data_IF_376221073030
#
_entry.id   IF_376221073030
#
_cell.length_a   1.000
_cell.length_b   1.000
_cell.length_c   1.000
_cell.angle_alpha   90.00
_cell.angle_beta   90.00
_cell.angle_gamma   90.00
#
_symmetry.space_group_name_H-M   'P 1'
#
loop_
_entity.id
_entity.type
_entity.pdbx_description
1 polymer ?
#
# COMPACT_ATOMS: atom_id res chain seq x y z
N UNK A 1 7.45 19.94 -20.53
CA UNK A 1 7.15 20.85 -20.24
C UNK A 1 6.71 21.95 -20.79
N UNK A 2 6.92 22.29 -22.26
CA UNK A 2 6.53 24.00 -23.44
C UNK A 2 5.14 23.40 -23.45
N UNK A 3 4.80 22.05 -23.61
CA UNK A 3 3.28 21.55 -24.33
C UNK A 3 2.42 22.46 -22.83
N UNK A 4 2.42 22.09 -21.52
CA UNK A 4 1.43 22.71 -20.16
C UNK A 4 2.19 23.90 -20.28
N UNK A 5 2.98 24.72 -20.20
CA UNK A 5 3.35 25.73 -20.44
C UNK A 5 2.30 26.70 -21.40
N UNK A 6 2.07 26.49 -22.78
CA UNK A 6 1.18 27.01 -23.99
C UNK A 6 -0.16 26.74 -23.26
N UNK A 7 -0.63 25.01 -22.90
CA UNK A 7 -1.87 25.26 -22.57
C UNK A 7 -2.08 26.26 -21.53
N UNK A 8 -1.32 26.30 -20.07
CA UNK A 8 -1.94 27.74 -19.69
C UNK A 8 -1.69 28.57 -19.65
N UNK A 9 -0.90 28.84 -20.76
CA UNK A 9 -1.09 30.90 -21.30
C UNK A 9 -2.55 30.64 -22.18
N UNK A 10 -2.89 29.13 -22.79
CA UNK A 10 -3.78 30.05 -23.92
C UNK A 10 -5.01 29.86 -22.59
N UNK A 11 -5.37 28.87 -21.44
CA UNK A 11 -6.55 28.89 -20.54
C UNK A 11 -6.48 29.94 -19.88
N UNK A 12 -5.43 30.68 -19.06
CA UNK A 12 -5.63 31.78 -18.77
C UNK A 12 -6.14 33.07 -19.19
N UNK A 13 -5.21 33.13 -20.61
CA UNK A 13 -6.05 34.17 -21.63
C UNK A 13 -7.32 33.86 -21.65
N UNK A 14 -7.65 33.35 -22.21
CA UNK A 14 -9.62 32.64 -22.21
C UNK A 14 -10.16 33.42 -20.69
N UNK A 15 -9.96 32.63 -19.90
CA UNK A 15 -10.32 33.32 -18.71
C UNK A 15 -10.66 34.78 -18.23
N UNK A 16 -9.06 35.40 -18.55
CA UNK A 16 -9.23 36.44 -17.94
C UNK A 16 -10.20 37.68 -19.09
N UNK A 17 -10.26 37.04 -20.67
CA UNK A 17 -11.16 37.61 -21.27
C UNK A 17 -12.31 37.59 -21.03
N UNK A 18 -12.78 36.58 -20.74
CA UNK A 18 -13.99 35.88 -20.74
C UNK A 18 -14.61 37.24 -19.25
N UNK A 19 -13.73 36.94 -17.71
CA UNK A 19 -13.89 37.90 -16.44
C UNK A 19 -13.98 39.31 -17.25
N UNK A 20 -13.26 39.64 -17.91
CA UNK A 20 -13.06 40.91 -18.48
C UNK A 20 -14.34 41.52 -19.39
N UNK A 21 -14.59 40.45 -19.90
CA UNK A 21 -16.03 40.45 -20.73
C UNK A 21 -17.06 40.84 -20.14
N UNK A 22 -17.63 39.96 -18.79
CA UNK A 22 -18.17 39.90 -18.06
C UNK A 22 -18.34 41.43 -17.59
N UNK A 23 -17.49 41.63 -17.04
CA UNK A 23 -17.24 43.25 -16.09
C UNK A 23 -17.65 44.36 -16.92
N UNK A 24 -17.12 44.35 -18.60
CA UNK A 24 -17.45 45.38 -19.61
C UNK A 24 -19.00 45.39 -19.68
N UNK A 25 -19.53 43.81 -19.43
CA UNK A 25 -21.35 44.13 -19.78
C UNK A 25 -22.37 44.19 -18.96
N UNK A 26 -21.62 43.93 -17.66
CA UNK A 26 -22.58 44.12 -16.02
C UNK A 26 -22.03 45.26 -15.56
N UNK A 27 -22.97 46.31 -15.32
CA UNK A 27 -22.16 46.98 -14.14
C UNK A 27 -21.48 47.36 -12.86
N UNK A 28 -22.20 45.92 -12.00
CA UNK A 28 -22.33 45.43 -10.77
C UNK A 28 -21.33 43.90 -10.67
N UNK A 29 -20.62 44.52 -9.78
CA UNK A 29 -20.08 43.16 -9.65
C UNK A 29 -20.78 41.87 -9.12
N UNK A 30 -21.73 42.01 -8.42
CA UNK A 30 -22.63 40.82 -8.49
C UNK A 30 -23.30 40.13 -9.40
N UNK A 31 -24.09 41.08 -10.51
CA UNK A 31 -24.25 40.79 -11.68
C UNK A 31 -23.73 39.97 -12.50
N UNK A 32 -22.07 40.88 -12.62
CA UNK A 32 -21.13 40.12 -13.62
C UNK A 32 -20.55 38.34 -12.99
N UNK A 33 -20.86 38.43 -11.46
CA UNK A 33 -21.15 36.76 -10.89
C UNK A 33 -22.03 35.97 -11.04
N UNK A 34 -23.11 36.41 -11.01
CA UNK A 34 -24.45 35.73 -11.89
C UNK A 34 -24.21 35.16 -13.25
N UNK A 35 -23.90 36.40 -14.32
CA UNK A 35 -23.99 36.10 -15.38
C UNK A 35 -22.57 34.81 -15.74
N UNK A 36 -21.47 35.01 -15.35
CA UNK A 36 -20.22 33.73 -14.84
C UNK A 36 -21.23 32.50 -14.26
N UNK A 37 -22.02 32.66 -13.33
CA UNK A 37 -22.35 31.42 -12.86
C UNK A 37 -23.70 30.44 -13.63
N UNK A 38 -24.03 31.37 -14.11
CA UNK A 38 -25.21 31.26 -15.71
C UNK A 38 -25.05 30.63 -16.69
N UNK A 39 -23.95 30.98 -16.98
CA UNK A 39 -23.49 30.56 -18.88
C UNK A 39 -22.37 29.30 -18.76
N UNK A 40 -23.43 28.57 -19.19
CA UNK A 40 -22.61 27.47 -19.42
C UNK A 40 -21.39 27.59 -20.29
N UNK A 41 -20.96 28.35 -21.62
CA UNK A 41 -19.56 28.96 -22.05
C UNK A 41 -18.67 29.34 -21.01
N UNK A 42 -19.20 30.22 -20.01
CA UNK A 42 -18.20 30.51 -19.09
C UNK A 42 -18.14 29.58 -18.02
N UNK A 43 -18.68 28.65 -17.67
CA UNK A 43 -18.51 27.69 -16.48
C UNK A 43 -17.38 26.86 -17.15
N UNK A 44 -17.66 26.24 -18.04
CA UNK A 44 -16.65 25.41 -19.23
C UNK A 44 -15.51 25.92 -19.06
N UNK A 45 -14.89 27.24 -19.28
CA UNK A 45 -13.98 27.98 -19.46
C UNK A 45 -13.17 27.79 -18.02
N UNK A 46 -14.32 28.38 -17.19
CA UNK A 46 -13.81 28.39 -15.32
C UNK A 46 -13.17 26.97 -15.17
N UNK A 47 -13.88 26.18 -15.49
CA UNK A 47 -13.74 24.46 -15.25
C UNK A 47 -12.49 23.80 -15.79
N UNK A 48 -12.13 24.29 -16.95
CA UNK A 48 -10.79 24.26 -17.99
C UNK A 48 -9.68 24.51 -17.18
N UNK A 49 -9.63 25.98 -16.97
CA UNK A 49 -8.95 27.04 -15.61
C UNK A 49 -8.36 26.14 -14.47
N UNK A 50 -9.80 25.99 -13.43
CA UNK A 50 -9.61 24.85 -12.76
C UNK A 50 -9.17 23.67 -12.72
N UNK A 51 -8.74 22.67 -13.79
CA UNK A 51 -8.34 21.76 -13.80
C UNK A 51 -6.80 21.67 -14.32
N UNK A 52 -6.92 22.66 -14.86
CA UNK A 52 -5.59 23.48 -15.36
C UNK A 52 -4.62 23.78 -14.00
N UNK A 53 -5.12 24.19 -12.96
CA UNK A 53 -4.90 25.08 -11.89
C UNK A 53 -4.71 23.56 -11.07
N UNK A 54 -5.33 22.74 -11.46
CA UNK A 54 -4.83 21.46 -10.26
C UNK A 54 -3.82 20.44 -10.57
N UNK A 55 -3.58 20.33 -12.26
CA UNK A 55 -2.50 20.00 -12.33
C UNK A 55 -1.11 20.45 -11.98
N UNK A 56 -1.11 22.23 -12.23
CA UNK A 56 0.20 22.65 -11.64
C UNK A 56 -0.13 21.98 -10.07
N UNK A 57 -1.01 22.29 -9.22
CA UNK A 57 -1.01 21.95 -7.96
C UNK A 57 -0.42 20.50 -7.50
N UNK A 58 -0.74 19.93 -8.70
CA UNK A 58 -0.02 18.36 -9.02
C UNK A 58 1.22 18.51 -8.69
N UNK A 59 1.64 18.91 -9.76
CA UNK A 59 3.16 19.00 -9.93
C UNK A 59 3.95 19.66 -8.86
N UNK A 60 3.40 20.87 -8.50
CA UNK A 60 4.54 21.28 -7.37
C UNK A 60 4.68 20.32 -5.84
N UNK A 61 3.05 19.70 -5.60
CA UNK A 61 3.22 18.90 -4.77
C UNK A 61 4.13 17.81 -5.11
N UNK A 62 4.07 16.85 -6.32
CA UNK A 62 4.64 15.85 -6.47
C UNK A 62 6.11 16.83 -6.02
N UNK A 63 6.62 17.55 -6.82
CA UNK A 63 7.82 17.85 -6.81
C UNK A 63 8.30 18.33 -5.04
N UNK A 64 7.91 18.56 -4.20
CA UNK A 64 7.75 18.48 -2.58
C UNK A 64 8.14 17.55 -2.31
N UNK A 65 7.16 15.90 -2.40
CA UNK A 65 7.14 15.62 -1.64
C UNK A 65 7.62 14.05 -2.42
N UNK A 66 7.31 14.30 -3.65
CA UNK A 66 7.95 12.81 -4.18
C UNK A 66 9.36 13.50 -4.41
N UNK A 67 9.77 14.14 -5.30
CA UNK A 67 10.69 14.87 -6.01
C UNK A 67 10.64 14.22 -7.69
N UNK A 68 11.59 13.62 -8.07
CA UNK A 68 11.62 13.15 -9.65
C UNK A 68 10.95 11.61 -9.34
N UNK A 69 10.19 11.58 -9.97
CA UNK A 69 9.56 10.51 -10.10
C UNK A 69 10.36 9.45 -11.25
N UNK A 70 10.40 7.91 -10.73
CA UNK A 70 10.58 7.32 -11.85
C UNK A 70 9.69 6.50 -12.76
N UNK A 71 10.51 5.74 -13.73
CA UNK A 71 9.80 5.56 -14.99
C UNK A 71 8.99 4.26 -14.45
N UNK A 72 8.73 3.66 -13.89
CA UNK A 72 7.76 2.49 -13.27
C UNK A 72 7.03 3.23 -12.65
N UNK A 73 6.96 4.11 -11.73
CA UNK A 73 5.74 4.95 -11.39
C UNK A 73 5.21 5.50 -11.36
N UNK A 74 5.86 6.26 -13.09
CA UNK A 74 5.24 6.88 -14.28
C UNK A 74 4.14 5.82 -14.99
N UNK A 75 4.57 4.79 -14.99
CA UNK A 75 3.83 3.85 -16.22
C UNK A 75 2.66 3.45 -15.10
N UNK A 76 2.37 3.01 -14.11
CA UNK A 76 1.58 2.05 -12.81
C UNK A 76 0.51 3.66 -12.89
N UNK A 77 1.04 4.70 -12.61
CA UNK A 77 0.06 5.88 -12.36
C UNK A 77 -1.07 5.97 -13.96
N UNK A 78 0.00 5.71 -14.85
CA UNK A 78 -0.87 6.01 -16.12
C UNK A 78 -1.87 4.91 -16.43
N UNK A 79 -1.46 3.86 -16.24
CA UNK A 79 -2.70 2.52 -16.03
C UNK A 79 -3.64 2.66 -15.02
N UNK A 80 -3.38 3.03 -13.83
CA UNK A 80 -3.75 3.29 -12.97
C UNK A 80 -5.09 4.38 -12.96
N UNK A 81 -4.72 5.49 -13.38
CA UNK A 81 -5.74 6.67 -13.69
C UNK A 81 -6.52 6.44 -14.83
N UNK A 82 -6.20 5.03 -16.10
CA UNK A 82 -6.89 5.01 -17.21
C UNK A 82 -8.01 4.19 -16.31
N UNK A 83 -7.79 3.23 -15.80
CA UNK A 83 -8.91 2.29 -14.97
C UNK A 83 -9.65 3.37 -14.69
N UNK A 84 -9.49 4.81 -13.21
CA UNK A 84 -10.22 5.12 -12.27
C UNK A 84 -10.69 5.66 -13.67
N UNK A 85 -10.33 6.28 -14.63
CA UNK A 85 -11.21 7.48 -15.52
C UNK A 85 -12.52 6.38 -16.12
N UNK A 86 -12.12 5.32 -16.75
CA UNK A 86 -12.94 4.51 -17.25
C UNK A 86 -14.29 3.84 -16.15
N UNK A 87 -13.88 3.94 -14.71
CA UNK A 87 -14.54 3.52 -14.05
C UNK A 87 -15.45 4.26 -13.62
N UNK A 88 -14.96 5.60 -13.75
CA UNK A 88 -16.09 6.58 -13.29
C UNK A 88 -17.12 6.84 -14.41
N UNK A 89 -16.12 6.80 -15.61
CA UNK A 89 -17.24 7.11 -17.07
C UNK A 89 -18.79 5.64 -16.98
N UNK A 90 -18.48 4.38 -16.41
CA UNK A 90 -19.04 4.01 -15.97
C UNK A 90 -20.10 4.28 -15.35
N UNK A 91 -19.28 4.56 -13.59
CA UNK A 91 -20.44 5.22 -12.51
C UNK A 91 -21.16 6.16 -12.99
N UNK A 92 -20.98 7.22 -13.90
CA UNK A 92 -21.71 8.23 -14.41
C UNK A 92 -23.28 7.41 -15.72
N UNK A 93 -23.08 6.31 -16.03
CA UNK A 93 -23.87 5.64 -15.97
C UNK A 93 -25.35 5.68 -15.14
N UNK A 94 -25.04 5.37 -14.12
CA UNK A 94 -26.02 5.10 -13.51
C UNK A 94 -26.63 6.66 -12.22
N UNK A 95 -25.81 7.32 -12.52
CA UNK A 95 -26.12 9.10 -11.79
C UNK A 95 -26.21 9.98 -12.95
N UNK A 96 -26.83 9.71 -14.28
CA UNK A 96 -26.59 10.04 -15.25
C UNK A 96 -27.56 11.78 -15.12
N UNK A 97 -28.64 11.86 -13.94
CA UNK A 97 -29.47 12.69 -14.38
C UNK A 97 -29.04 13.94 -12.95
N UNK A 98 -27.60 13.38 -12.46
CA UNK A 98 -26.85 14.00 -11.40
C UNK A 98 -25.82 14.70 -11.70
N UNK A 99 -25.42 14.90 -13.04
CA UNK A 99 -24.62 15.74 -14.07
C UNK A 99 -24.34 16.96 -13.53
N UNK A 100 -23.88 17.15 -12.82
CA UNK A 100 -23.53 18.65 -12.61
C UNK A 100 -22.38 18.86 -12.38
N UNK A 101 -21.75 20.49 -12.47
CA UNK A 101 -20.35 21.22 -11.96
C UNK A 101 -20.08 20.43 -10.93
N UNK A 102 -20.51 20.50 -9.32
CA UNK A 102 -20.30 19.84 -8.52
C UNK A 102 -19.68 18.58 -8.55
N UNK A 103 -20.37 17.44 -9.23
CA UNK A 103 -20.03 16.46 -9.94
C UNK A 103 -18.56 16.00 -10.57
N UNK A 104 -18.23 16.93 -11.35
CA UNK A 104 -16.82 17.20 -12.00
C UNK A 104 -15.87 17.41 -10.99
N UNK A 105 -15.83 18.78 -10.22
CA UNK A 105 -15.10 19.21 -9.16
C UNK A 105 -14.64 17.77 -8.35
N UNK A 106 -15.44 17.32 -7.56
CA UNK A 106 -15.72 16.17 -6.17
C UNK A 106 -14.87 15.13 -7.04
N UNK A 107 -15.30 14.97 -8.34
CA UNK A 107 -14.40 13.58 -8.90
C UNK A 107 -12.84 14.21 -9.04
N UNK A 108 -12.41 15.85 -9.86
CA UNK A 108 -11.39 16.03 -9.68
C UNK A 108 -10.99 15.72 -8.36
N UNK A 109 -11.23 16.14 -7.56
CA UNK A 109 -10.34 16.02 -6.23
C UNK A 109 -10.59 14.77 -5.66
N UNK A 110 -11.37 13.68 -6.05
CA UNK A 110 -11.10 12.37 -5.76
C UNK A 110 -9.88 11.54 -6.43
N UNK A 111 -10.14 11.79 -7.95
CA UNK A 111 -8.73 11.53 -8.71
C UNK A 111 -7.79 11.89 -8.42
N UNK A 112 -7.52 13.33 -8.20
CA UNK A 112 -6.08 14.13 -7.47
C UNK A 112 -5.69 13.16 -6.01
N UNK A 113 -6.30 13.23 -5.24
CA UNK A 113 -6.07 12.21 -4.21
C UNK A 113 -5.46 10.68 -4.66
N UNK A 114 -6.45 9.64 -5.29
CA UNK A 114 -6.47 8.98 -5.62
C UNK A 114 -4.65 8.27 -6.39
N UNK A 115 -4.35 9.61 -7.07
CA UNK A 115 -2.76 9.82 -7.78
C UNK A 115 -2.26 9.94 -6.80
N UNK A 116 -2.27 10.60 -5.26
CA UNK A 116 -1.36 10.78 -4.16
C UNK A 116 -1.13 9.39 -3.41
N UNK A 117 -2.19 8.87 -3.10
CA UNK A 117 -2.17 7.55 -2.50
C UNK A 117 -1.58 6.45 -3.33
N UNK A 118 -1.60 6.35 -4.77
CA UNK A 118 -0.73 5.35 -5.51
C UNK A 118 0.85 5.62 -5.16
N UNK A 119 1.10 7.16 -5.46
CA UNK A 119 2.40 7.42 -5.33
C UNK A 119 3.36 7.32 -4.09
N UNK A 120 2.02 7.50 -2.98
CA UNK A 120 2.73 6.97 -1.64
C UNK A 120 2.61 5.33 -1.53
N UNK A 121 2.10 4.60 -1.96
CA UNK A 121 1.87 2.89 -1.72
C UNK A 121 3.50 2.61 -2.51
N UNK A 122 3.31 3.07 -3.82
CA UNK A 122 5.13 2.82 -4.90
C UNK A 122 5.95 2.96 -3.91
N UNK A 123 6.09 4.49 -3.47
CA UNK A 123 7.05 4.36 -2.20
C UNK A 123 7.28 3.57 -1.39
N UNK A 124 6.30 3.80 -0.40
CA UNK A 124 6.84 2.59 0.77
C UNK A 124 7.04 1.10 0.08
N UNK A 125 6.18 0.45 -1.24
CA UNK A 125 6.95 -0.92 -1.93
C UNK A 125 8.31 -0.36 -1.85
N UNK A 126 8.82 0.39 -2.35
CA UNK A 126 10.72 0.85 -3.17
C UNK A 126 10.73 0.71 -1.79
N UNK A 127 10.88 1.12 -0.70
CA UNK A 127 11.25 1.46 0.66
C UNK A 127 11.46 -0.03 1.15
N UNK A 128 11.05 -0.96 1.00
CA UNK A 128 11.10 -2.47 1.38
C UNK A 128 11.94 -2.94 0.26
N UNK A 129 12.62 -2.02 -0.55
CA UNK A 129 13.56 -2.64 -1.64
C UNK A 129 14.90 -2.29 -1.48
N UNK A 130 15.01 -0.98 -0.72
CA UNK A 130 16.16 0.01 -0.54
C UNK A 130 16.83 -0.43 0.57
N UNK A 131 18.31 -0.59 1.01
CA UNK A 131 19.06 -0.69 2.10
C UNK A 131 19.13 0.29 3.05
N UNK A 132 19.18 1.49 2.49
CA UNK A 132 19.20 2.60 3.17
C UNK A 132 18.47 3.89 2.84
N UNK A 133 17.88 4.71 3.40
CA UNK A 133 16.73 5.79 3.05
C UNK A 133 17.07 7.06 3.52
N UNK A 134 17.38 7.77 3.12
CA UNK A 134 17.44 9.35 4.06
C UNK A 134 16.64 9.45 4.71
N UNK A 135 16.99 10.64 5.85
CA UNK A 135 15.84 11.05 6.90
C UNK A 135 15.19 11.86 6.28
N UNK A 136 15.19 12.64 5.33
CA UNK A 136 14.55 13.73 4.43
C UNK A 136 13.30 12.57 3.48
N UNK A 137 13.28 11.79 3.39
CA UNK A 137 12.43 10.69 2.66
C UNK A 137 11.26 10.38 4.09
N UNK A 138 11.98 10.27 5.37
CA UNK A 138 10.98 9.75 6.54
C UNK A 138 9.73 10.72 6.23
N UNK A 139 10.71 12.14 6.54
CA UNK A 139 10.06 12.98 7.00
C UNK A 139 8.61 13.31 5.75
N UNK A 140 9.22 13.71 4.44
CA UNK A 140 8.32 13.94 3.50
C UNK A 140 7.06 12.79 3.39
N UNK A 141 7.87 11.41 3.66
CA UNK A 141 6.52 10.17 3.97
C UNK A 141 5.69 10.30 4.60
N UNK A 142 5.42 10.75 6.01
CA UNK A 142 5.48 10.99 7.18
C UNK A 142 4.11 11.98 6.87
N UNK A 143 4.44 12.79 6.77
CA UNK A 143 3.60 14.05 6.33
C UNK A 143 2.62 14.06 5.34
N UNK A 144 2.87 13.42 4.32
CA UNK A 144 2.26 12.94 3.18
C UNK A 144 1.11 12.42 3.40
N UNK A 145 1.28 11.16 4.36
CA UNK A 145 0.41 10.19 4.75
C UNK A 145 -0.35 10.78 5.77
N UNK A 146 0.41 11.81 6.46
CA UNK A 146 -1.02 12.31 7.54
C UNK A 146 -1.67 13.27 6.66
N UNK A 147 -1.41 14.46 5.83
CA UNK A 147 -2.48 15.17 5.24
C UNK A 147 -3.06 13.99 4.81
N UNK A 148 -2.65 13.16 4.02
CA UNK A 148 -3.96 12.20 3.15
C UNK A 148 -4.89 11.66 4.38
N UNK A 149 -4.52 11.50 5.15
CA UNK A 149 -5.41 10.36 6.04
C UNK A 149 -6.03 11.77 6.73
N UNK A 150 -5.84 12.92 7.12
CA UNK A 150 -7.05 13.60 7.61
C UNK A 150 -8.02 13.83 6.35
N UNK A 151 -6.98 14.52 5.42
CA UNK A 151 -8.38 14.93 4.20
C UNK A 151 -9.32 13.88 3.89
N UNK A 152 -9.07 12.75 4.02
CA UNK A 152 -9.89 11.58 3.41
C UNK A 152 -10.87 11.61 4.53
N UNK A 153 -10.74 11.38 5.71
CA UNK A 153 -11.60 11.23 7.28
C UNK A 153 -12.17 12.38 6.98
N UNK A 154 -12.03 13.65 6.58
CA UNK A 154 -13.26 14.93 6.47
C UNK A 154 -13.58 14.81 5.55
N UNK A 155 -13.66 15.02 4.09
CA UNK A 155 -14.07 14.04 2.79
C UNK A 155 -15.44 13.17 3.45
N UNK A 156 -14.69 11.99 3.75
CA UNK A 156 -15.33 10.81 4.14
C UNK A 156 -16.44 10.95 4.50
N UNK A 157 -15.82 11.86 6.26
CA UNK A 157 -17.46 12.48 7.03
C UNK A 157 -18.45 13.12 6.36
N UNK A 158 -18.07 14.10 5.66
CA UNK A 158 -18.68 15.09 4.38
C UNK A 158 -19.44 14.16 3.90
N UNK A 159 -19.25 13.41 3.06
CA UNK A 159 -19.99 12.49 2.13
C UNK A 159 -20.78 11.76 2.24
N UNK A 160 -20.47 11.41 3.67
CA UNK A 160 -21.31 10.01 4.07
C UNK A 160 -22.38 10.84 5.21
N UNK A 161 -22.27 12.66 5.72
CA UNK A 161 -23.30 12.99 6.45
C UNK A 161 -24.37 13.12 5.68
N UNK A 162 -23.34 14.15 4.48
CA UNK A 162 -24.68 14.24 2.95
C UNK A 162 -25.89 13.00 2.78
N UNK A 163 -25.23 11.98 2.55
CA UNK A 163 -25.54 10.89 1.90
C UNK A 163 -26.59 9.93 3.42
N UNK A 164 -26.42 10.39 4.02
CA UNK A 164 -27.46 10.34 5.56
C UNK A 164 -28.41 10.79 5.29
N UNK A 165 -28.48 12.24 5.37
CA UNK A 165 -29.35 13.36 5.35
C UNK A 165 -30.33 13.94 4.32
N UNK A 166 -29.62 13.60 3.04
CA UNK A 166 -30.77 14.01 1.58
C UNK A 166 -30.68 12.74 1.55
N UNK A 167 -31.83 13.01 0.01
CA UNK A 167 -32.08 11.81 -0.69
C UNK A 167 -30.92 10.86 -1.15
N UNK A 168 -31.20 9.30 -1.59
CA UNK A 168 -30.13 8.86 -2.34
C UNK A 168 -29.39 9.75 -3.44
N UNK A 169 -28.18 10.07 -3.55
CA UNK A 169 -27.43 11.41 -4.67
C UNK A 169 -26.33 10.57 -4.63
N UNK A 170 -25.35 11.04 -5.71
CA UNK A 170 -24.23 10.84 -6.18
C UNK A 170 -23.23 10.15 -4.65
N UNK A 171 -23.60 11.48 -3.63
CA UNK A 171 -22.34 11.75 -2.83
C UNK A 171 -22.34 10.13 -1.90
N UNK A 172 -23.53 9.06 -2.40
CA UNK A 172 -22.86 7.60 -1.71
C UNK A 172 -21.66 7.34 -2.35
N UNK A 173 -21.84 7.29 -3.77
CA UNK A 173 -20.13 6.93 -4.50
C UNK A 173 -19.40 7.73 -4.12
N UNK A 174 -19.22 8.78 -3.76
CA UNK A 174 -18.38 9.51 -2.93
C UNK A 174 -17.67 9.27 -2.04
N UNK A 175 -18.93 9.08 -0.79
CA UNK A 175 -18.41 8.35 0.28
C UNK A 175 -17.84 7.12 0.44
N UNK A 176 -18.27 6.01 -0.60
CA UNK A 176 -17.87 4.98 -0.80
C UNK A 176 -16.11 4.87 -1.09
N UNK A 177 -15.85 5.97 -2.21
CA UNK A 177 -14.08 5.60 -2.64
C UNK A 177 -13.73 6.49 -1.57
N UNK A 178 -13.82 7.69 -0.85
CA UNK A 178 -13.14 8.06 0.54
C UNK A 178 -13.07 6.78 1.45
N UNK A 179 -14.23 6.37 1.59
CA UNK A 179 -14.19 4.96 2.66
C UNK A 179 -12.81 4.02 2.38
N UNK A 180 -12.80 3.62 0.99
CA UNK A 180 -11.64 2.99 0.80
C UNK A 180 -10.28 3.47 0.74
N UNK A 181 -10.39 4.53 0.11
CA UNK A 181 -9.31 5.38 0.37
C UNK A 181 -8.52 5.40 1.95
N UNK A 182 -9.28 5.69 2.76
CA UNK A 182 -9.24 5.90 4.22
C UNK A 182 -8.33 4.38 4.37
N UNK A 183 -8.94 3.33 3.98
CA UNK A 183 -8.85 1.97 4.50
C UNK A 183 -7.59 1.63 3.72
N UNK A 184 -7.12 2.29 2.67
CA UNK A 184 -5.83 1.88 2.27
C UNK A 184 -4.30 2.70 2.47
N UNK A 185 -4.99 3.75 2.95
CA UNK A 185 -3.84 5.23 3.69
C UNK A 185 -3.32 4.27 4.80
N UNK A 186 -4.61 4.00 5.68
CA UNK A 186 -4.34 2.99 7.31
C UNK A 186 -3.28 1.87 7.02
N UNK A 187 -3.35 1.15 5.90
CA UNK A 187 -3.08 0.03 5.33
C UNK A 187 -1.32 0.25 5.00
N UNK A 188 -1.03 1.63 4.14
CA UNK A 188 0.24 2.02 3.82
C UNK A 188 0.56 2.54 4.74
N UNK A 189 -0.05 3.18 6.14
CA UNK A 189 0.82 3.66 7.16
C UNK A 189 1.10 2.27 8.21
N UNK A 190 0.54 1.32 8.26
CA UNK A 190 1.04 0.30 8.75
C UNK A 190 2.64 -0.52 8.03
N UNK A 191 2.39 -0.48 6.92
CA UNK A 191 3.52 -0.71 6.20
C UNK A 191 4.68 -0.16 6.23
N UNK A 192 4.46 1.03 6.25
CA UNK A 192 5.43 2.12 6.54
C UNK A 192 6.21 1.77 7.74
N UNK A 193 5.32 1.43 8.59
CA UNK A 193 5.70 1.58 9.94
C UNK A 193 6.60 0.39 10.49
N UNK A 194 6.38 -0.78 9.91
CA UNK A 194 6.50 -2.43 9.98
C UNK A 194 8.03 -2.01 8.76
N UNK A 195 8.19 -1.44 7.93
CA UNK A 195 9.42 -1.13 7.16
C UNK A 195 10.57 -0.77 8.02
N UNK A 196 9.85 0.69 8.73
CA UNK A 196 10.69 1.66 9.51
C UNK A 196 11.28 0.48 10.72
N UNK A 197 10.78 -0.38 11.45
CA UNK A 197 10.69 -1.16 12.47
C UNK A 197 12.38 -2.23 11.68
N UNK A 198 11.57 -2.87 10.68
CA UNK A 198 12.39 -3.59 10.48
C UNK A 198 13.99 -2.95 9.65
N UNK A 199 14.09 -1.41 9.12
CA UNK A 199 15.49 -1.07 8.97
C UNK A 199 15.99 -0.46 10.35
N UNK A 200 15.44 -0.19 11.24
CA UNK A 200 16.11 -0.31 12.62
C UNK A 200 16.61 -1.37 13.36
N UNK A 201 16.16 -2.70 12.61
CA UNK A 201 17.12 -3.94 13.59
C UNK A 201 18.10 -4.07 13.12
N UNK A 202 19.51 -4.25 13.68
CA UNK A 202 20.60 -4.92 13.16
C UNK A 202 20.41 -6.54 12.68
N UNK A 203 18.86 -6.90 12.88
CA UNK A 203 19.40 -8.77 12.62
C UNK A 203 18.24 -8.53 11.59
N UNK A 204 18.26 -9.09 11.03
CA UNK A 204 16.94 -9.07 9.71
C UNK A 204 14.93 -9.83 10.07
N UNK A 205 14.50 -8.95 10.47
CA UNK A 205 13.36 -9.28 10.89
C UNK A 205 12.35 -10.60 9.92
N UNK A 206 12.89 -11.88 10.46
CA UNK A 206 12.21 -12.82 9.89
C UNK A 206 10.57 -12.67 9.88
N UNK A 207 10.08 -12.69 10.92
CA UNK A 207 8.69 -13.15 10.69
C UNK A 207 7.44 -11.83 9.85
N UNK A 208 8.46 -10.78 9.56
CA UNK A 208 8.46 -9.57 8.59
C UNK A 208 6.85 -9.86 7.86
N UNK A 209 7.41 -10.90 6.69
CA UNK A 209 6.32 -11.21 6.41
C UNK A 209 5.42 -11.61 6.52
N UNK A 210 5.22 -12.14 7.75
CA UNK A 210 3.89 -12.83 8.07
C UNK A 210 2.83 -11.85 8.56
N UNK A 211 3.17 -10.63 9.09
CA UNK A 211 2.89 -9.37 9.51
C UNK A 211 2.42 -8.44 8.72
N UNK A 212 2.90 -8.28 7.04
CA UNK A 212 2.52 -7.85 6.01
C UNK A 212 1.58 -8.59 5.87
N UNK A 213 1.74 -10.10 5.50
CA UNK A 213 0.59 -10.67 5.32
C UNK A 213 -0.64 -10.96 5.91
N UNK A 214 -0.70 -10.59 6.80
CA UNK A 214 -2.00 -10.34 8.02
C UNK A 214 -2.73 -8.94 7.88
N UNK A 215 -1.86 -8.17 7.38
CA UNK A 215 -2.04 -6.64 7.18
C UNK A 215 -2.95 -6.65 6.24
N UNK A 216 -2.32 -6.90 4.88
CA UNK A 216 -3.45 -7.30 4.28
C UNK A 216 -4.46 -7.84 3.66
N UNK A 217 -4.46 -8.97 4.65
CA UNK A 217 -5.41 -9.91 4.50
C UNK A 217 -6.76 -9.29 5.25
N UNK A 218 -6.08 -8.63 6.36
CA UNK A 218 -6.88 -7.50 7.25
C UNK A 218 -7.72 -6.40 6.50
N UNK A 219 -6.78 -5.84 5.35
CA UNK A 219 -7.53 -4.90 4.36
C UNK A 219 -8.51 -4.95 3.65
N UNK A 220 -7.75 -6.10 3.18
CA UNK A 220 -8.99 -6.68 2.05
C UNK A 220 -10.15 -7.21 2.48
N UNK A 221 -10.45 -7.31 4.07
CA UNK A 221 -11.70 -8.26 4.56
C UNK A 221 -12.25 -6.76 4.80
N UNK A 222 -11.63 -5.73 5.31
CA UNK A 222 -12.26 -4.14 5.78
C UNK A 222 -12.81 -3.45 4.48
N UNK A 223 -11.89 -3.66 3.20
CA UNK A 223 -12.89 -3.48 1.99
C UNK A 223 -13.56 -3.63 1.58
N UNK A 224 -13.42 -5.36 1.57
CA UNK A 224 -14.75 -6.21 1.19
C UNK A 224 -16.22 -6.27 1.73
N UNK A 225 -15.98 -5.76 2.89
CA UNK A 225 -17.07 -5.22 3.78
C UNK A 225 -17.90 -3.93 3.09
N UNK A 226 -16.93 -3.06 2.79
CA UNK A 226 -17.27 -1.43 2.66
C UNK A 226 -17.96 -1.73 0.75
N UNK A 227 -17.66 -2.84 -0.05
CA UNK A 227 -17.68 -3.20 -0.86
C UNK A 227 -19.34 -3.75 -0.74
N UNK A 228 -19.72 -4.53 -0.20
CA UNK A 228 -20.67 -5.02 0.28
C UNK A 228 -21.87 -4.46 0.65
N UNK A 229 -21.90 -3.27 1.45
CA UNK A 229 -22.41 -2.25 2.27
C UNK A 229 -23.03 -1.83 1.39
N UNK A 230 -22.15 -0.83 0.41
CA UNK A 230 -22.27 0.03 -0.77
C UNK A 230 -23.03 -1.06 -1.64
N UNK A 231 -22.93 -1.99 -2.14
CA UNK A 231 -23.20 -2.90 -2.84
C UNK A 231 -24.79 -2.90 -3.05
N UNK A 232 -24.99 -3.58 -1.32
CA UNK A 232 -26.58 -3.65 -0.75
C UNK A 232 -27.60 -1.90 -0.98
N UNK A 233 -26.71 -1.10 -0.65
CA UNK A 233 -27.10 0.32 -1.29
C UNK A 233 -27.69 0.56 -2.53
N UNK A 234 -26.41 0.45 -3.50
CA UNK A 234 -27.09 0.65 -4.63
C UNK A 234 -27.93 -0.14 -5.24
N UNK A 235 -27.99 -1.82 -5.05
CA UNK A 235 -29.23 -2.46 -5.05
C UNK A 235 -30.28 -2.07 -4.85
N UNK A 236 -30.75 -1.48 -4.22
CA UNK A 236 -31.93 -0.64 -3.41
C UNK A 236 -32.59 -0.03 -3.56
N UNK A 237 -31.31 1.22 -4.34
CA UNK A 237 -32.09 2.33 -4.66
C UNK A 237 -31.68 2.17 -6.00
N UNK A 238 -31.20 2.37 -6.35
CA UNK A 238 -30.64 2.46 -8.38
C UNK A 238 -30.87 1.16 -8.98
N UNK A 239 -30.43 -0.07 -8.57
CA UNK A 239 -30.84 -1.21 -9.39
C UNK A 239 -29.27 -2.15 -9.36
N UNK A 240 -29.44 -2.86 -10.26
CA UNK A 240 -27.64 -3.73 -10.62
C UNK A 240 -27.16 -3.09 -11.31
N UNK A 241 -25.89 -2.72 -10.47
CA UNK A 241 -24.58 -1.78 -11.31
C UNK A 241 -23.62 -2.98 -11.09
N UNK A 242 -23.73 -2.83 -12.82
CA UNK A 242 -22.62 -3.80 -13.08
C UNK A 242 -20.76 -3.57 -12.94
N UNK A 243 -20.51 -2.53 -12.54
CA UNK A 243 -19.07 -2.67 -12.16
C UNK A 243 -18.62 -2.40 -10.74
N UNK A 244 -20.04 -2.15 -10.14
CA UNK A 244 -19.42 -2.61 -8.53
C UNK A 244 -19.51 -4.21 -8.46
N UNK A 245 -20.05 -5.00 -9.29
CA UNK A 245 -19.87 -6.25 -8.68
C UNK A 245 -18.55 -7.09 -9.55
N UNK A 246 -18.03 -6.68 -10.86
CA UNK A 246 -16.97 -6.50 -10.41
C UNK A 246 -15.62 -6.36 -9.79
N UNK A 247 -15.48 -4.98 -9.10
CA UNK A 247 -14.95 -4.91 -8.27
C UNK A 247 -14.88 -5.71 -6.83
N UNK A 248 -16.03 -5.97 -6.45
CA UNK A 248 -16.71 -7.21 -5.33
C UNK A 248 -15.93 -8.38 -5.68
N UNK A 249 -16.66 -8.75 -7.05
CA UNK A 249 -15.53 -10.16 -7.55
C UNK A 249 -14.31 -10.36 -7.06
N UNK A 250 -13.56 -9.04 -7.84
CA UNK A 250 -12.44 -9.62 -7.47
C UNK A 250 -11.47 -8.91 -6.15
N UNK A 251 -12.66 -8.65 -5.40
CA UNK A 251 -11.92 -8.12 -3.57
C UNK A 251 -12.16 -9.51 -3.38
N UNK A 252 -13.46 -10.05 -3.29
CA UNK A 252 -13.81 -11.49 -2.88
C UNK A 252 -12.88 -12.11 -3.41
N UNK A 253 -12.58 -12.54 -4.64
CA UNK A 253 -11.81 -13.44 -4.95
C UNK A 253 -10.25 -13.79 -4.48
N UNK A 254 -9.38 -12.21 -4.55
CA UNK A 254 -8.43 -11.81 -3.32
C UNK A 254 -8.56 -12.17 -2.74
N UNK A 255 -9.74 -11.92 -1.27
CA UNK A 255 -9.53 -12.54 -0.01
C UNK A 255 -9.68 -13.51 0.09
N UNK A 256 -10.60 -14.80 -0.66
CA UNK A 256 -10.45 -15.77 -0.52
C UNK A 256 -9.38 -16.72 -0.79
N UNK A 257 -8.71 -16.61 -2.02
CA UNK A 257 -7.28 -16.76 -2.61
C UNK A 257 -6.14 -16.39 -1.06
N UNK A 258 -6.07 -15.39 -0.30
CA UNK A 258 -5.18 -15.09 0.55
C UNK A 258 -5.95 -15.96 1.96
N UNK A 259 -7.12 -16.16 1.89
CA UNK A 259 -7.35 -16.90 2.82
C UNK A 259 -6.97 -18.23 2.94
N UNK A 260 -7.06 -18.95 1.68
CA UNK A 260 -6.81 -20.57 1.02
C UNK A 260 -4.88 -20.27 1.34
N UNK A 261 -4.49 -19.37 1.05
CA UNK A 261 -3.04 -19.34 0.88
C UNK A 261 -2.09 -19.46 2.85
N UNK A 262 -3.01 -18.73 3.68
CA UNK A 262 -2.82 -18.41 5.08
C UNK A 262 -3.25 -19.84 5.76
N UNK A 263 -3.94 -20.81 4.81
CA UNK A 263 -4.83 -22.58 5.34
C UNK A 263 -3.52 -23.26 5.11
N UNK A 264 -3.20 -22.92 3.62
CA UNK A 264 -1.97 -23.50 3.36
C UNK A 264 -0.97 -23.43 4.58
N UNK A 265 -0.39 -22.53 4.37
CA UNK A 265 0.90 -22.27 5.29
C UNK A 265 0.63 -22.50 6.47
N UNK A 266 -0.44 -22.11 7.23
CA UNK A 266 -0.56 -22.83 8.92
C UNK A 266 0.05 -24.57 8.78
N UNK A 267 -0.75 -24.92 8.05
CA UNK A 267 -0.70 -26.26 7.69
C UNK A 267 0.49 -26.64 7.40
N UNK A 268 1.25 -26.31 6.70
CA UNK A 268 2.82 -26.02 6.34
C UNK A 268 3.86 -26.07 7.69
N UNK A 269 3.40 -25.17 7.90
CA UNK A 269 4.21 -24.98 9.16
C UNK A 269 3.68 -25.54 10.44
N UNK A 270 2.51 -26.11 10.60
CA UNK A 270 1.70 -26.61 12.14
C UNK A 270 2.85 -27.62 12.37
N UNK A 271 3.49 -28.13 13.57
CA UNK A 271 4.38 -29.50 13.61
C UNK A 271 5.11 -29.50 12.53
N UNK A 272 5.79 -28.79 12.24
CA UNK A 272 7.11 -28.59 11.42
C UNK A 272 8.51 -29.91 12.34
N UNK A 273 8.31 -29.49 13.69
CA UNK A 273 9.24 -29.45 14.68
C UNK A 273 9.04 -31.36 14.68
N UNK A 274 7.65 -31.88 14.39
CA UNK A 274 7.50 -33.79 14.41
C UNK A 274 7.55 -33.97 13.11
N UNK A 275 7.12 -33.15 12.47
CA UNK A 275 7.06 -33.69 10.74
C UNK A 275 8.37 -34.14 10.35
N UNK A 276 9.43 -33.17 10.39
CA UNK A 276 10.69 -32.80 9.51
C UNK A 276 11.56 -33.41 10.97
N UNK A 277 12.23 -34.44 10.90
CA UNK A 277 13.10 -34.89 11.76
C UNK A 277 14.82 -33.91 11.91
N UNK A 278 15.55 -33.37 12.82
CA UNK A 278 16.30 -33.22 13.01
C UNK A 278 17.29 -33.60 12.41
N UNK A 279 18.40 -32.88 11.41
CA UNK A 279 19.61 -34.02 11.09
C UNK A 279 20.71 -34.28 12.05
N UNK A 280 21.30 -35.18 11.53
CA UNK A 280 22.10 -36.24 12.72
C UNK A 280 23.32 -35.61 12.29
N UNK A 281 24.71 -35.81 13.12
CA UNK A 281 25.36 -35.18 13.20
C UNK A 281 26.62 -36.09 11.39
N UNK A 282 26.18 -37.50 11.98
CA UNK A 282 26.27 -38.22 10.97
C UNK A 282 25.75 -38.23 9.24
N UNK A 283 24.84 -37.46 9.44
CA UNK A 283 23.68 -37.38 8.18
C UNK A 283 24.11 -35.69 7.97
N UNK A 284 24.91 -35.12 8.10
CA UNK A 284 25.74 -33.87 7.98
C UNK A 284 26.83 -34.14 7.09
N UNK A 285 27.74 -35.00 7.88
CA UNK A 285 29.12 -35.75 7.81
C UNK A 285 28.92 -36.38 6.00
N UNK A 286 28.00 -37.06 5.67
CA UNK A 286 27.50 -37.85 4.54
C UNK A 286 27.34 -36.45 3.26
N UNK A 287 27.05 -35.03 3.74
CA UNK A 287 26.96 -34.71 2.77
C UNK A 287 28.07 -33.99 2.18
N UNK A 288 28.09 -33.58 0.54
CA UNK A 288 29.41 -33.24 -0.12
C UNK A 288 29.74 -31.91 0.21
N UNK A 289 28.43 -31.28 0.84
CA UNK A 289 29.09 -29.70 1.03
C UNK A 289 27.14 -29.21 2.08
N UNK A 290 28.30 -29.01 3.29
CA UNK A 290 27.61 -28.79 4.42
C UNK A 290 26.56 -27.19 4.36
N UNK A 291 26.62 -26.51 3.69
CA UNK A 291 26.01 -25.42 3.25
C UNK A 291 24.47 -25.53 2.93
N UNK A 292 23.76 -24.79 3.55
CA UNK A 292 21.94 -24.44 2.87
C UNK A 292 22.35 -23.58 1.67
N UNK A 293 21.47 -23.94 0.89
CA UNK A 293 21.26 -24.05 -0.28
C UNK A 293 20.53 -22.39 -0.25
N UNK A 294 19.96 -21.93 0.60
CA UNK A 294 18.92 -20.99 0.87
C UNK A 294 19.62 -19.61 1.15
N UNK A 295 20.22 -20.15 2.28
CA UNK A 295 21.29 -18.99 3.23
C UNK A 295 22.33 -19.09 2.84
N UNK A 296 23.43 -20.06 2.46
CA UNK A 296 25.10 -20.19 2.14
C UNK A 296 25.78 -20.16 3.35
N UNK A 297 24.96 -20.54 4.67
CA UNK A 297 25.37 -20.65 5.54
C UNK A 297 25.51 -22.05 6.20
N UNK A 298 27.37 -22.58 6.90
CA UNK A 298 27.36 -23.85 6.97
C UNK A 298 26.31 -24.46 8.48
N UNK A 299 25.62 -25.56 7.56
CA UNK A 299 24.94 -26.55 8.98
C UNK A 299 25.49 -27.23 10.28
N UNK A 300 25.29 -26.67 11.27
CA UNK A 300 25.64 -27.12 12.37
C UNK A 300 24.51 -28.46 13.49
N UNK A 301 24.81 -29.37 13.78
CA UNK A 301 23.80 -30.14 13.93
C UNK A 301 23.48 -29.98 15.64
N UNK A 302 22.46 -30.06 16.20
CA UNK A 302 22.30 -29.64 17.85
C UNK A 302 22.81 -30.02 18.60
N UNK A 303 23.97 -31.67 18.77
CA UNK A 303 24.60 -32.19 19.33
C UNK A 303 25.73 -31.62 19.56
N UNK A 304 26.23 -30.91 18.81
CA UNK A 304 27.72 -29.79 18.65
C UNK A 304 27.59 -28.81 19.27
N UNK A 305 26.38 -27.97 19.53
CA UNK A 305 25.99 -26.87 20.32
C UNK A 305 25.70 -27.11 21.78
N UNK A 306 25.43 -28.01 21.81
CA UNK A 306 25.60 -28.61 23.50
C UNK A 306 26.69 -28.63 24.22
N UNK A 307 28.04 -29.57 23.58
CA UNK A 307 28.77 -29.26 23.93
C UNK A 307 29.86 -28.32 23.94
N UNK A 308 29.99 -27.14 23.28
CA UNK A 308 30.46 -25.91 23.13
C UNK A 308 30.30 -25.21 24.60
N UNK A 309 28.88 -25.86 25.08
CA UNK A 309 28.05 -24.51 26.20
C UNK A 309 28.53 -25.46 27.51
N UNK A 310 28.74 -26.81 27.55
CA UNK A 310 29.61 -27.60 28.94
C UNK A 310 31.09 -27.78 28.78
N UNK A 311 31.98 -27.33 27.82
CA UNK A 311 33.20 -27.21 28.17
C UNK A 311 33.89 -25.97 28.84
N UNK A 312 32.92 -24.69 28.65
CA UNK A 312 32.93 -23.82 29.23
C UNK A 312 33.25 -23.45 31.05
N UNK A 313 32.86 -24.49 31.84
CA UNK A 313 32.89 -24.49 32.90
C UNK A 313 33.63 -24.97 33.88
N UNK A 314 34.21 -25.32 33.63
CA UNK A 314 35.67 -25.74 34.27
C UNK A 314 36.80 -25.53 33.80
N UNK A 315 37.41 -24.99 34.68
CA UNK A 315 38.82 -23.86 34.53
C UNK A 315 39.09 -22.89 34.75
N UNK A 316 38.37 -21.80 35.77
CA UNK A 316 39.17 -20.73 35.66
C UNK A 316 39.34 -20.01 37.16
N UNK A 317 40.45 -19.32 37.93
CA UNK A 317 40.46 -18.81 39.19
C UNK A 317 39.94 -17.08 38.60
N UNK A 318 39.82 -16.31 39.71
CA UNK A 318 39.45 -15.01 39.47
C UNK A 318 40.60 -14.64 38.72
N UNK A 319 41.50 -13.73 37.85
CA UNK A 319 41.37 -12.35 37.43
C UNK A 319 40.47 -11.47 37.26
N UNK A 320 40.70 -10.30 37.89
CA UNK A 320 40.16 -9.17 37.37
C UNK A 320 40.82 -8.30 36.50
N UNK A 321 40.16 -7.92 35.28
CA UNK A 321 40.45 -6.97 34.83
C UNK A 321 39.73 -6.30 33.74
N UNK A 322 39.08 -5.20 33.87
CA UNK A 322 38.14 -4.22 32.89
C UNK A 322 38.34 -4.19 31.44
N UNK A 323 37.43 -4.92 30.73
CA UNK A 323 36.62 -4.24 29.38
C UNK A 323 35.01 -4.55 29.16
N UNK A 324 34.61 -3.51 29.40
CA UNK A 324 33.09 -3.33 28.48
C UNK A 324 33.44 -3.59 27.02
N UNK A 325 32.97 -4.71 26.64
CA UNK A 325 32.58 -4.69 25.39
C UNK A 325 32.32 -6.34 25.07
N UNK A 326 31.65 -7.30 25.15
CA UNK A 326 30.92 -8.27 25.45
C UNK A 326 29.93 -9.08 25.74
N UNK A 327 28.90 -8.49 25.70
CA UNK A 327 26.96 -8.80 25.70
C UNK A 327 27.02 -8.93 24.63
N UNK A 328 26.82 -9.89 24.13
CA UNK A 328 25.36 -9.99 23.25
C UNK A 328 25.82 -11.35 21.73
N UNK A 329 25.65 -12.70 22.14
CA UNK A 329 25.97 -13.49 21.63
C UNK A 329 25.82 -14.69 22.34
N UNK A 330 25.11 -14.96 22.73
CA UNK A 330 24.09 -16.65 23.29
C UNK A 330 23.14 -16.59 24.02
N UNK A 331 22.20 -16.60 23.00
CA UNK A 331 20.93 -16.92 22.83
C UNK A 331 19.88 -17.62 22.06
N UNK A 332 20.57 -16.88 20.48
CA UNK A 332 19.74 -17.63 19.51
C UNK A 332 19.86 -18.83 18.78
N UNK A 333 21.08 -20.00 19.25
CA UNK A 333 21.17 -20.81 19.02
C UNK A 333 19.79 -22.11 18.94
N UNK A 334 18.85 -22.22 19.43
CA UNK A 334 17.85 -22.58 19.56
C UNK A 334 16.77 -22.97 18.43
N UNK A 335 17.46 -21.96 17.39
CA UNK A 335 16.15 -21.76 16.12
C UNK A 335 16.63 -22.02 15.07
N UNK A 336 18.22 -22.69 14.75
CA UNK A 336 18.85 -23.05 14.07
C UNK A 336 18.76 -24.42 13.69
N UNK A 337 18.33 -25.22 13.87
CA UNK A 337 18.69 -26.91 14.05
C UNK A 337 18.10 -27.36 12.49
N UNK A 338 19.42 -27.65 11.90
CA UNK A 338 18.68 -28.31 10.40
C UNK A 338 17.94 -29.63 10.79
N UNK A 339 16.28 -29.23 9.48
CA UNK A 339 15.81 -30.35 9.50
C UNK A 339 15.85 -31.16 7.86
N UNK A 340 15.36 -32.40 8.16
CA UNK A 340 15.75 -33.03 7.22
C UNK A 340 14.54 -33.30 6.24
N UNK A 341 14.11 -32.70 5.06
CA UNK A 341 12.84 -33.42 3.77
C UNK A 341 12.82 -34.78 3.82
N UNK A 342 11.54 -35.56 3.72
CA UNK A 342 11.19 -36.81 3.28
C UNK A 342 12.25 -36.98 1.72
N UNK A 343 12.68 -36.08 0.99
CA UNK A 343 13.38 -36.34 -0.12
C UNK A 343 14.82 -36.49 0.12
N UNK A 344 15.08 -36.22 1.60
CA UNK A 344 16.83 -36.55 1.93
C UNK A 344 17.16 -35.25 1.78
N UNK A 345 16.92 -33.86 1.49
CA UNK A 345 17.71 -32.71 1.74
C UNK A 345 17.51 -31.97 2.87
N UNK A 346 18.55 -31.09 3.35
CA UNK A 346 18.28 -30.77 4.32
C UNK A 346 18.66 -29.14 4.76
N UNK A 347 17.97 -28.47 5.12
CA UNK A 347 18.22 -27.00 5.54
C UNK A 347 17.97 -26.58 6.91
N UNK A 348 18.32 -25.31 7.27
CA UNK A 348 18.27 -24.53 8.33
C UNK A 348 16.45 -24.40 8.33
N UNK A 349 15.98 -24.90 10.05
CA UNK A 349 14.49 -24.74 10.07
C UNK A 349 13.89 -23.41 9.97
N UNK A 350 14.61 -22.45 9.86
CA UNK A 350 14.01 -20.73 9.79
C UNK A 350 14.28 -20.86 8.29
N UNK A 351 15.47 -21.33 7.31
CA UNK A 351 15.69 -21.35 5.79
C UNK A 351 13.86 -21.84 5.23
N UNK A 352 13.83 -23.52 5.67
CA UNK A 352 12.80 -24.01 5.15
C UNK A 352 11.65 -23.27 5.48
N UNK A 353 11.08 -22.90 6.88
CA UNK A 353 9.88 -22.05 6.99
C UNK A 353 9.90 -20.94 5.94
N UNK A 354 10.90 -19.99 5.99
CA UNK A 354 10.62 -19.45 5.17
C UNK A 354 10.06 -19.51 3.51
N UNK A 355 10.94 -20.08 2.95
CA UNK A 355 10.13 -21.26 1.76
C UNK A 355 9.40 -21.84 1.91
N UNK A 356 8.70 -22.56 2.61
CA UNK A 356 7.67 -23.08 2.73
C UNK A 356 6.47 -22.24 2.76
N UNK A 357 6.54 -20.86 2.93
CA UNK A 357 5.46 -19.70 3.19
C UNK A 357 5.65 -19.01 1.41
N UNK A 358 6.13 -19.39 0.68
CA UNK A 358 6.20 -18.95 -0.84
C UNK A 358 5.85 -20.57 -1.63
N UNK A 359 6.62 -21.29 -1.17
CA UNK A 359 6.85 -22.44 -2.17
C UNK A 359 5.97 -24.18 -0.87
N UNK A 360 5.35 -25.35 -1.64
CA UNK A 360 5.20 -26.40 -0.70
C UNK A 360 6.11 -27.55 -1.83
N UNK A 361 6.81 -27.06 -2.02
CA UNK A 361 8.13 -28.28 -3.06
C UNK A 361 9.55 -27.54 -2.34
N UNK A 362 10.48 -28.90 -2.27
CA UNK A 362 11.47 -29.03 -2.17
C UNK A 362 12.16 -27.79 -3.01
N UNK A 363 13.35 -26.73 -2.36
CA UNK A 363 14.07 -25.50 -2.83
C UNK A 363 15.13 -26.58 -3.95
N UNK A 364 15.12 -27.70 -3.91
CA UNK A 364 16.04 -28.64 -5.12
C UNK A 364 15.43 -29.01 -5.97
N UNK A 365 14.01 -29.07 -5.76
CA UNK A 365 13.23 -29.35 -7.35
C UNK A 365 12.44 -28.37 -8.15
#
# INVERSE_FOLDING_TARGET
MVRLAVYGGISTFLTLSIIAAAFRQRANFYAACIYLSKSSACIMILMNMGFFLTIVLGKILQTIFFGRLRAVEIEHLYERAWYAFTETCLAMTIFRDEFNTSFVVTFTILLFLKIFHWLCQDRVEFMEQSPAVPISFHIRMISLMEILGIVDLILASYAINIAMHNEPNMMIMFAFEYSILTATILSTIAKYILNVIDMRREEQWENKSIYVFYLELVTDFIKLIVYLIFFAIILVFYGIALHIIRDLYVTLRSFLQKCGDLVRYRRATRNMNERYPSATNEELERLSDRTCIICREEMIAAAAANNNNANNNNDAEPQRNNNADRRQGSNNNMGDVPKKLPCGHIFHFHCLRSWLERQQSCPTW
#
